data_IF_486984065893
#
_entry.id   IF_486984065893
#
_cell.length_a   1.000
_cell.length_b   1.000
_cell.length_c   1.000
_cell.angle_alpha   90.00
_cell.angle_beta   90.00
_cell.angle_gamma   90.00
#
_symmetry.space_group_name_H-M   'P 1'
#
loop_
_entity.id
_entity.type
_entity.pdbx_description
1 polymer ?
#
# COMPACT_ATOMS: atom_id res chain seq x y z
N UNK A 1 15.34 -20.18 1.89
CA UNK A 1 14.27 -20.24 2.97
C UNK A 1 15.38 -18.95 3.68
N UNK A 2 16.22 -18.69 3.47
CA UNK A 2 16.66 -17.11 4.15
C UNK A 2 15.89 -16.02 3.63
N UNK A 3 16.30 -15.76 2.32
CA UNK A 3 15.26 -14.63 1.66
C UNK A 3 13.58 -14.50 2.10
N UNK A 4 13.04 -15.38 1.92
CA UNK A 4 11.73 -15.07 2.49
C UNK A 4 11.51 -14.62 3.76
N UNK A 5 12.63 -15.11 4.85
CA UNK A 5 11.72 -14.74 5.87
C UNK A 5 12.73 -13.47 6.27
N UNK A 6 13.80 -12.82 5.92
CA UNK A 6 14.00 -11.35 5.92
C UNK A 6 12.98 -10.03 4.87
N UNK A 7 12.49 -11.01 4.06
CA UNK A 7 11.52 -10.21 3.57
C UNK A 7 10.51 -9.90 4.54
N UNK A 8 9.86 -11.26 4.43
CA UNK A 8 8.47 -10.65 5.50
C UNK A 8 8.38 -10.35 7.14
N UNK A 9 10.31 -10.41 7.60
CA UNK A 9 10.37 -9.70 8.95
C UNK A 9 10.06 -8.12 8.31
N UNK A 10 11.46 -7.41 7.12
CA UNK A 10 10.83 -6.45 6.77
C UNK A 10 9.01 -6.08 6.26
N UNK A 11 8.23 -6.71 5.82
CA UNK A 11 6.89 -6.16 5.98
C UNK A 11 6.16 -6.22 7.04
N UNK A 12 6.75 -6.95 7.63
CA UNK A 12 6.12 -6.96 9.64
C UNK A 12 6.75 -5.81 9.90
N UNK A 13 7.64 -5.10 9.85
CA UNK A 13 8.26 -4.18 10.67
C UNK A 13 7.55 -2.75 10.08
N UNK A 14 7.54 -2.70 8.76
CA UNK A 14 7.08 -1.70 7.82
C UNK A 14 5.48 -1.63 8.56
N UNK A 15 4.66 -2.87 8.62
CA UNK A 15 3.37 -3.50 9.27
C UNK A 15 3.22 -2.65 10.42
N UNK A 16 3.72 -2.68 11.16
CA UNK A 16 3.56 -2.18 12.76
C UNK A 16 3.86 -0.97 12.89
N UNK A 17 4.85 -0.14 12.06
CA UNK A 17 5.29 0.96 12.25
C UNK A 17 4.05 1.88 11.51
N UNK A 18 3.38 1.38 10.20
CA UNK A 18 2.31 1.84 9.52
C UNK A 18 1.07 1.61 10.37
N UNK A 19 0.79 1.26 11.58
CA UNK A 19 -0.27 1.08 12.05
C UNK A 19 -0.07 1.94 13.32
N UNK A 20 0.95 1.48 14.00
CA UNK A 20 1.24 1.95 15.66
C UNK A 20 1.86 3.43 15.28
N UNK A 21 2.37 3.98 14.40
CA UNK A 21 2.57 5.42 14.68
C UNK A 21 1.01 6.21 14.56
N UNK A 22 0.15 6.25 13.37
CA UNK A 22 -1.00 6.53 13.23
C UNK A 22 -2.02 6.38 14.91
N UNK A 23 -1.53 4.91 15.19
CA UNK A 23 -2.54 4.98 16.75
C UNK A 23 -1.87 6.13 18.07
N UNK A 24 -0.70 5.92 18.03
CA UNK A 24 -0.12 6.98 18.56
C UNK A 24 -0.07 8.33 18.35
N UNK A 25 -0.22 9.18 17.26
CA UNK A 25 -0.20 10.18 16.93
C UNK A 25 -1.94 10.47 16.91
N UNK A 26 -2.60 9.54 16.49
CA UNK A 26 -4.25 9.68 16.94
C UNK A 26 -4.62 10.24 18.20
N UNK A 27 -3.62 9.69 19.38
CA UNK A 27 -3.85 9.90 20.50
C UNK A 27 -3.65 11.76 21.34
N UNK A 28 -2.09 12.02 20.32
CA UNK A 28 -2.46 13.49 20.29
C UNK A 28 -3.49 14.25 19.86
N UNK A 29 -4.19 15.00 20.29
CA UNK A 29 -5.14 16.20 19.53
C UNK A 29 -4.15 17.26 19.00
N UNK A 30 -4.05 17.44 17.63
CA UNK A 30 -3.56 18.28 17.01
C UNK A 30 -4.85 18.16 15.68
N UNK A 31 -5.41 19.03 15.85
CA UNK A 31 -6.63 19.40 14.32
C UNK A 31 -5.56 19.65 13.35
N UNK A 32 -4.91 18.54 12.61
CA UNK A 32 -4.54 18.67 11.22
C UNK A 32 -5.93 18.90 10.21
N UNK A 33 -5.48 19.76 9.21
CA UNK A 33 -6.68 19.72 7.97
C UNK A 33 -6.88 18.71 7.65
N UNK A 34 -8.00 18.24 7.48
CA UNK A 34 -9.05 17.14 7.01
C UNK A 34 -8.23 16.91 5.52
N UNK A 35 -7.75 15.27 5.18
CA UNK A 35 -7.32 14.79 4.15
C UNK A 35 -8.46 15.52 2.80
N UNK A 36 -7.71 15.35 1.76
CA UNK A 36 -8.57 15.85 0.53
C UNK A 36 -9.27 14.27 0.11
N UNK A 37 -10.87 14.35 -0.59
CA UNK A 37 -11.28 13.32 -0.90
C UNK A 37 -10.52 12.55 -1.80
N UNK A 38 -9.48 13.17 -2.51
CA UNK A 38 -8.79 12.38 -3.65
C UNK A 38 -7.88 11.35 -3.10
N UNK A 39 -6.99 11.95 -1.67
CA UNK A 39 -6.26 11.17 -0.66
C UNK A 39 -7.24 9.92 -0.25
N UNK A 40 -8.45 10.18 0.41
CA UNK A 40 -9.00 8.82 0.63
C UNK A 40 -9.20 7.94 -0.69
N UNK A 41 -10.07 8.49 -1.82
CA UNK A 41 -10.08 7.62 -2.78
C UNK A 41 -8.62 6.81 -3.36
N UNK A 42 -7.58 7.33 -3.10
CA UNK A 42 -6.61 6.85 -3.42
C UNK A 42 -6.20 5.32 -2.35
N UNK A 43 -6.03 6.00 -1.10
CA UNK A 43 -6.33 4.62 -0.09
C UNK A 43 -7.51 3.60 -0.03
N UNK A 44 -9.02 4.07 -0.82
CA UNK A 44 -9.88 3.25 -0.68
C UNK A 44 -9.52 1.98 -1.78
N UNK A 45 -9.01 2.52 -3.13
CA UNK A 45 -8.25 2.11 -4.44
C UNK A 45 -7.17 0.65 -3.82
N UNK A 46 -6.10 1.44 -2.74
CA UNK A 46 -5.23 0.62 -2.49
C UNK A 46 -5.84 -1.11 -1.71
N UNK A 47 -6.55 -0.27 -0.82
CA UNK A 47 -7.32 -1.72 0.00
C UNK A 47 -7.88 -2.23 -0.74
N UNK A 48 -8.88 -1.74 -1.64
CA UNK A 48 -9.51 -2.67 -2.46
C UNK A 48 -8.85 -3.53 -3.40
N UNK A 49 -7.55 -3.33 -3.93
CA UNK A 49 -7.08 -3.62 -4.73
C UNK A 49 -6.24 -4.66 -4.08
N UNK A 50 -5.53 -4.82 -2.57
CA UNK A 50 -4.73 -5.61 -1.21
C UNK A 50 -6.53 -6.54 -1.16
N UNK A 51 -7.32 -6.30 -0.90
CA UNK A 51 -8.82 -6.87 -0.73
C UNK A 51 -8.66 -7.97 -2.33
N UNK A 52 -9.08 -7.48 -3.57
CA UNK A 52 -8.65 -8.22 -4.61
C UNK A 52 -7.95 -9.02 -4.71
N UNK A 53 -6.47 -8.65 -4.34
CA UNK A 53 -5.35 -10.04 -4.52
C UNK A 53 -5.23 -11.09 -2.88
N UNK A 54 -6.03 -10.59 -1.82
CA UNK A 54 -6.14 -11.70 -0.97
C UNK A 54 -7.03 -12.42 -0.71
N UNK A 55 -8.23 -12.37 -1.12
CA UNK A 55 -9.22 -12.80 -2.09
C UNK A 55 -9.14 -14.13 -3.09
N UNK A 56 -8.14 -13.78 -3.96
CA UNK A 56 -7.99 -14.19 -5.13
C UNK A 56 -9.31 -13.79 -6.63
N UNK A 57 -9.69 -12.46 -5.90
CA UNK A 57 -10.46 -11.55 -6.90
C UNK A 57 -10.38 -11.15 -8.68
N UNK A 58 -8.92 -11.67 -9.04
CA UNK A 58 -8.28 -11.77 -10.33
C UNK A 58 -8.72 -13.39 -11.25
N UNK A 59 -9.13 -13.93 -10.05
CA UNK A 59 -9.36 -15.35 -10.54
C UNK A 59 -10.85 -15.50 -11.27
N UNK A 60 -11.45 -14.40 -11.24
CA UNK A 60 -12.65 -14.16 -11.55
C UNK A 60 -12.65 -13.75 -13.22
N UNK A 61 -11.51 -13.32 -13.32
CA UNK A 61 -11.09 -13.11 -14.91
C UNK A 61 -10.66 -13.81 -14.96
N UNK A 62 -10.26 -13.70 -16.79
CA UNK A 62 -9.42 -14.59 -17.53
C UNK A 62 -7.96 -15.07 -17.44
N UNK A 63 -7.69 -15.66 -17.28
CA UNK A 63 -5.97 -15.23 -17.06
C UNK A 63 -5.15 -14.59 -17.97
N UNK A 64 -5.05 -14.84 -18.97
CA UNK A 64 -4.80 -13.51 -20.02
C UNK A 64 -5.05 -11.95 -19.94
N UNK A 65 -6.15 -12.00 -19.08
CA UNK A 65 -6.22 -10.70 -18.96
C UNK A 65 -5.91 -9.74 -17.28
N UNK A 66 -6.03 -10.72 -16.26
CA UNK A 66 -5.83 -11.28 -14.96
C UNK A 66 -4.53 -10.73 -15.33
N UNK A 67 -3.47 -11.32 -15.68
CA UNK A 67 -2.21 -11.14 -15.49
C UNK A 67 -1.83 -9.69 -16.36
N UNK A 68 -2.37 -9.42 -17.04
CA UNK A 68 -2.16 -8.25 -17.83
C UNK A 68 -2.39 -7.22 -17.39
N UNK A 69 -3.03 -7.35 -16.19
CA UNK A 69 -4.22 -5.52 -15.37
C UNK A 69 -3.23 -5.68 -14.36
N UNK A 70 -3.58 -6.55 -13.72
CA UNK A 70 -2.88 -7.35 -12.53
C UNK A 70 -1.55 -6.10 -11.87
N UNK A 71 -0.49 -5.92 -12.48
CA UNK A 71 0.82 -5.99 -12.02
C UNK A 71 0.64 -3.91 -12.89
N UNK A 72 0.16 -3.90 -14.10
CA UNK A 72 0.40 -2.62 -13.87
C UNK A 72 -0.36 -1.35 -13.06
N UNK A 73 -1.62 -2.12 -12.69
CA UNK A 73 -2.55 -1.57 -12.01
C UNK A 73 -2.10 -1.24 -10.86
N UNK A 74 -1.15 -2.64 -10.00
CA UNK A 74 -0.72 -2.21 -8.57
C UNK A 74 0.33 -1.28 -8.92
N UNK A 75 1.39 -0.52 -9.87
CA UNK A 75 2.19 -0.01 -9.81
C UNK A 75 1.79 0.90 -10.11
N UNK A 76 0.58 1.26 -10.50
CA UNK A 76 0.30 2.87 -10.53
C UNK A 76 -0.27 3.23 -9.17
N UNK A 77 -1.32 2.55 -8.68
CA UNK A 77 -1.48 2.65 -7.23
C UNK A 77 -0.16 2.93 -6.04
N UNK A 78 1.03 1.84 -6.33
CA UNK A 78 1.54 2.48 -5.78
C UNK A 78 2.50 3.93 -5.81
N UNK A 79 2.26 4.11 -7.28
CA UNK A 79 2.99 5.40 -7.31
C UNK A 79 1.72 6.64 -6.90
N UNK A 80 0.69 6.72 -7.55
CA UNK A 80 -0.20 7.40 -6.72
C UNK A 80 -0.21 7.41 -4.68
N UNK A 81 -0.45 6.03 -4.40
CA UNK A 81 0.43 6.28 -3.03
C UNK A 81 1.48 6.82 -2.21
N UNK A 82 2.48 6.65 -2.75
CA UNK A 82 3.58 7.65 -3.03
C UNK A 82 3.63 9.16 -3.33
N UNK A 83 2.71 9.35 -4.30
CA UNK A 83 2.74 11.31 -4.55
C UNK A 83 1.57 11.98 -3.42
N UNK A 84 0.53 10.69 -3.04
CA UNK A 84 -0.81 11.26 -1.86
C UNK A 84 0.59 11.37 -0.93
N UNK A 85 1.01 10.73 -0.61
CA UNK A 85 1.97 10.77 1.00
C UNK A 85 2.74 11.63 1.11
N UNK A 86 3.56 12.02 -0.31
CA UNK A 86 4.60 12.92 -0.54
C UNK A 86 3.49 14.40 -0.13
N UNK A 87 2.54 14.53 -0.77
CA UNK A 87 1.58 15.74 -0.58
C UNK A 87 1.49 16.14 0.26
N UNK A 88 0.82 15.22 1.18
CA UNK A 88 -0.16 14.99 2.52
C UNK A 88 0.97 15.13 4.41
N UNK A 89 2.41 14.46 3.72
CA UNK A 89 3.03 14.66 4.73
C UNK A 89 3.63 16.37 5.27
N UNK A 90 3.54 16.78 3.99
CA UNK A 90 3.19 18.40 5.01
C UNK A 90 2.26 18.73 5.26
N UNK A 91 1.49 18.77 5.21
CA UNK A 91 -0.06 18.94 5.71
C UNK A 91 -0.64 18.34 6.47
N UNK A 92 -0.72 16.86 6.73
CA UNK A 92 -1.02 16.11 7.42
C UNK A 92 -0.36 14.68 7.72
N UNK A 93 0.69 14.91 8.14
CA UNK A 93 1.51 13.60 8.65
C UNK A 93 0.94 12.76 9.06
N UNK A 94 0.12 12.65 9.83
CA UNK A 94 -0.98 11.32 10.26
C UNK A 94 -1.59 10.90 9.18
N UNK A 95 -2.16 10.86 8.45
CA UNK A 95 -2.79 10.18 7.22
C UNK A 95 -1.36 9.95 6.10
N UNK A 96 -0.55 10.76 6.15
CA UNK A 96 0.42 10.37 5.21
C UNK A 96 1.10 8.99 5.59
N UNK A 97 1.52 8.89 7.24
CA UNK A 97 2.29 8.17 7.52
C UNK A 97 1.81 6.39 6.99
N UNK A 98 0.46 6.23 7.46
CA UNK A 98 0.01 5.19 7.12
C UNK A 98 0.01 4.92 5.67
N UNK A 99 -0.40 5.67 5.05
CA UNK A 99 -0.16 5.77 3.76
C UNK A 99 0.60 5.71 2.93
N UNK A 100 1.93 6.17 3.26
CA UNK A 100 3.22 5.80 3.15
C UNK A 100 3.72 4.55 3.14
N UNK A 101 3.20 3.73 4.10
CA UNK A 101 3.71 2.21 4.67
C UNK A 101 3.08 1.51 3.94
N UNK A 102 1.72 2.08 3.83
CA UNK A 102 0.58 0.77 3.09
C UNK A 102 1.19 0.66 1.53
N UNK A 103 1.44 2.45 0.63
CA UNK A 103 2.04 1.76 -0.15
C UNK A 103 3.53 0.89 -0.75
N UNK A 104 4.37 1.49 0.46
CA UNK A 104 5.52 0.68 0.44
C UNK A 104 5.37 -0.45 0.68
N UNK A 105 4.81 -1.21 1.46
CA UNK A 105 4.23 -2.85 1.43
C UNK A 105 4.00 -3.63 0.13
N UNK A 106 2.87 -2.69 -0.52
CA UNK A 106 2.64 -2.68 -1.71
C UNK A 106 3.56 -2.88 -2.98
N UNK A 107 4.37 -1.98 -2.76
CA UNK A 107 5.46 -1.65 -3.75
C UNK A 107 6.47 -3.01 -3.31
N UNK A 108 6.76 -3.63 -2.32
CA UNK A 108 7.61 -4.48 -2.46
C UNK A 108 7.05 -5.87 -2.75
N UNK A 109 5.06 -5.45 -1.96
CA UNK A 109 4.81 -7.21 -2.64
C UNK A 109 4.99 -7.11 -4.35
N UNK A 110 4.61 -6.01 -4.91
CA UNK A 110 4.77 -6.30 -6.60
C UNK A 110 6.17 -6.27 -6.91
N UNK A 111 6.87 -5.69 -6.61
CA UNK A 111 8.51 -5.90 -7.21
C UNK A 111 8.83 -7.67 -6.89
N UNK A 112 8.11 -8.18 -5.83
CA UNK A 112 8.44 -9.71 -4.67
C UNK A 112 7.97 -10.68 -6.12
N UNK A 113 6.80 -10.09 -6.09
CA UNK A 113 5.69 -10.99 -7.00
C UNK A 113 6.20 -10.86 -8.63
N UNK A 114 6.56 -9.88 -9.05
CA UNK A 114 7.57 -9.58 -10.53
C UNK A 114 8.70 -10.30 -10.76
N UNK A 115 9.44 -10.53 -9.86
CA UNK A 115 10.48 -11.13 -9.19
C UNK A 115 10.21 -12.22 -9.41
N UNK A 116 9.46 -13.61 -9.18
CA UNK A 116 9.10 -14.42 -9.23
C UNK A 116 8.31 -14.89 -10.22
N UNK A 117 7.41 -14.31 -10.92
CA UNK A 117 6.72 -14.54 -12.00
C UNK A 117 8.10 -14.22 -13.44
N UNK A 118 9.27 -13.75 -13.55
CA UNK A 118 9.76 -13.69 -14.57
C UNK A 118 11.20 -14.47 -13.79
N UNK A 119 10.96 -15.22 -13.02
CA UNK A 119 12.19 -16.78 -13.00
C UNK A 119 11.62 -17.94 -13.39
#
# INVERSE_FOLDING_TARGET
MGFSIIFLLMIGVIAITSFVIPFIVFRKNEEGKSPRIISYVVVALLVLHWLFFLTGGYTLLPTNIADAIFMPVWFVLCAAGYFTAIYKFKNNKRFAIPVAGLTTISLLCSIFINGISNM
#
